data_IF_700877914003
#
_entry.id   IF_700877914003
#
_cell.length_a   1.000
_cell.length_b   1.000
_cell.length_c   1.000
_cell.angle_alpha   90.00
_cell.angle_beta   90.00
_cell.angle_gamma   90.00
#
_symmetry.space_group_name_H-M   'P 1'
#
loop_
_entity.id
_entity.type
_entity.pdbx_description
1 polymer ?
#
# COMPACT_ATOMS: atom_id res chain seq x y z
N UNK A 1 50.73 -32.72 -24.55
CA UNK A 1 49.90 -32.54 -24.53
C UNK A 1 49.11 -32.36 -22.99
N UNK A 2 48.80 -30.99 -22.59
CA UNK A 2 48.30 -29.87 -23.03
C UNK A 2 47.68 -29.02 -21.75
N UNK A 3 49.21 -28.41 -21.47
CA UNK A 3 48.66 -27.68 -19.77
C UNK A 3 47.81 -26.11 -20.65
N UNK A 4 47.56 -25.76 -22.29
CA UNK A 4 46.60 -24.78 -22.55
C UNK A 4 45.23 -25.63 -22.46
N UNK A 5 45.18 -26.42 -22.35
CA UNK A 5 44.09 -27.46 -22.49
C UNK A 5 42.74 -27.71 -21.02
N UNK A 6 44.00 -27.38 -20.00
CA UNK A 6 43.29 -27.27 -18.62
C UNK A 6 42.84 -25.90 -18.48
N UNK A 7 43.72 -24.98 -18.67
CA UNK A 7 43.84 -23.48 -18.74
C UNK A 7 42.38 -22.95 -19.59
N UNK A 8 41.99 -23.25 -20.71
CA UNK A 8 40.95 -23.38 -21.38
C UNK A 8 39.53 -23.78 -20.61
N UNK A 9 39.89 -24.88 -20.50
CA UNK A 9 38.79 -25.60 -19.59
C UNK A 9 37.98 -25.01 -18.29
N UNK A 10 39.43 -24.69 -17.26
CA UNK A 10 38.58 -23.54 -15.85
C UNK A 10 38.04 -22.06 -16.66
N UNK A 11 38.62 -21.84 -17.65
CA UNK A 11 37.84 -20.27 -17.95
C UNK A 11 36.52 -20.27 -18.78
N UNK A 12 36.39 -21.63 -18.84
CA UNK A 12 34.92 -21.46 -19.79
C UNK A 12 33.76 -22.29 -18.90
N UNK A 13 34.34 -22.53 -17.69
CA UNK A 13 34.09 -22.86 -16.62
C UNK A 13 33.11 -21.95 -15.65
N UNK A 14 33.89 -21.14 -15.67
CA UNK A 14 33.96 -19.66 -14.31
C UNK A 14 32.84 -18.98 -15.35
N UNK A 15 32.76 -18.89 -17.03
CA UNK A 15 31.97 -18.38 -17.72
C UNK A 15 30.71 -18.48 -17.61
N UNK A 16 30.56 -19.76 -17.52
CA UNK A 16 29.38 -20.53 -17.45
C UNK A 16 28.07 -20.39 -15.76
N UNK A 17 29.35 -20.19 -14.78
CA UNK A 17 28.92 -20.14 -13.44
C UNK A 17 27.72 -18.86 -13.44
N UNK A 18 28.31 -18.00 -13.75
CA UNK A 18 27.82 -15.87 -14.11
C UNK A 18 26.44 -16.04 -14.45
N UNK A 19 26.27 -17.02 -15.63
CA UNK A 19 24.36 -16.62 -16.18
C UNK A 19 23.70 -16.76 -15.69
N UNK A 20 23.90 -17.83 -14.31
CA UNK A 20 22.45 -18.46 -13.31
C UNK A 20 21.73 -17.05 -12.73
N UNK A 21 22.18 -16.06 -12.90
CA UNK A 21 21.53 -14.79 -12.43
C UNK A 21 20.27 -14.87 -13.26
N UNK A 22 19.38 -15.60 -13.66
CA UNK A 22 18.07 -15.62 -14.29
C UNK A 22 17.04 -14.54 -13.67
N UNK A 23 17.05 -13.05 -14.29
CA UNK A 23 15.58 -12.41 -14.01
C UNK A 23 14.22 -13.34 -14.02
N UNK A 24 13.41 -13.84 -12.52
CA UNK A 24 11.96 -14.43 -12.93
C UNK A 24 11.13 -13.01 -13.24
N UNK A 25 10.86 -13.82 -14.66
CA UNK A 25 9.95 -12.90 -15.40
C UNK A 25 8.86 -12.10 -14.39
N UNK A 26 9.06 -10.92 -14.52
CA UNK A 26 7.62 -10.20 -13.74
C UNK A 26 6.69 -9.71 -14.96
N UNK A 27 5.30 -10.80 -14.53
CA UNK A 27 4.33 -10.43 -15.45
C UNK A 27 3.40 -12.08 -16.35
N UNK A 28 4.37 -13.41 -15.69
CA UNK A 28 3.54 -15.10 -16.41
C UNK A 28 2.42 -15.16 -15.04
N UNK A 29 1.70 -14.67 -14.73
CA UNK A 29 0.49 -14.81 -14.12
C UNK A 29 -0.24 -14.93 -15.15
N UNK A 30 -0.66 -16.25 -15.49
CA UNK A 30 -2.44 -16.11 -15.80
C UNK A 30 -3.27 -15.55 -15.54
N UNK A 31 -3.78 -14.38 -16.20
CA UNK A 31 -4.32 -13.54 -15.69
C UNK A 31 -5.69 -14.16 -15.23
N UNK A 32 -6.35 -14.30 -14.09
CA UNK A 32 -7.54 -14.44 -13.58
C UNK A 32 -8.69 -14.43 -15.07
N UNK A 33 -9.50 -15.55 -15.01
CA UNK A 33 -9.92 -15.93 -16.19
C UNK A 33 -10.80 -15.01 -15.53
N UNK A 34 -11.41 -13.78 -16.95
CA UNK A 34 -12.62 -13.43 -17.35
C UNK A 34 -14.00 -13.64 -16.97
N UNK A 35 -14.79 -13.71 -15.36
CA UNK A 35 -16.01 -14.06 -15.20
C UNK A 35 -17.18 -13.05 -16.21
N UNK A 36 -17.36 -13.78 -17.07
CA UNK A 36 -18.38 -13.19 -17.91
C UNK A 36 -19.68 -12.92 -17.10
N UNK A 37 -20.14 -13.63 -16.37
CA UNK A 37 -21.67 -13.94 -15.72
C UNK A 37 -21.05 -14.16 -13.99
N UNK A 38 -21.70 -13.02 -13.37
CA UNK A 38 -21.51 -13.39 -11.67
C UNK A 38 -23.05 -13.92 -11.36
N UNK A 39 -22.56 -15.08 -10.60
CA UNK A 39 -24.05 -16.14 -9.93
C UNK A 39 -24.41 -15.14 -8.74
N UNK A 40 -25.77 -15.24 -8.79
CA UNK A 40 -26.99 -14.96 -8.22
C UNK A 40 -26.37 -15.04 -6.64
N UNK A 41 -25.56 -16.60 -6.13
CA UNK A 41 -25.15 -16.92 -5.05
C UNK A 41 -24.10 -15.70 -4.66
N UNK A 42 -23.38 -15.51 -5.65
CA UNK A 42 -21.86 -14.79 -5.20
C UNK A 42 -22.41 -13.57 -4.74
N UNK A 43 -23.50 -12.70 -5.94
CA UNK A 43 -23.92 -11.33 -5.84
C UNK A 43 -24.51 -11.02 -3.82
N UNK A 44 -25.03 -12.54 -3.21
CA UNK A 44 -25.88 -12.35 -2.15
C UNK A 44 -24.55 -12.41 -1.19
N UNK A 45 -23.64 -13.34 -1.33
CA UNK A 45 -22.09 -13.38 -0.58
C UNK A 45 -21.85 -11.95 -0.32
N UNK A 46 -21.72 -11.41 -1.66
CA UNK A 46 -20.74 -10.03 -1.44
C UNK A 46 -21.71 -9.16 -0.59
N UNK A 47 -23.13 -9.15 -1.29
CA UNK A 47 -23.94 -8.21 -0.25
C UNK A 47 -23.76 -8.04 1.06
N UNK A 48 -23.78 -9.35 1.52
CA UNK A 48 -23.91 -9.80 3.05
C UNK A 48 -22.77 -9.82 3.47
N UNK A 49 -21.54 -9.66 2.80
CA UNK A 49 -19.63 -9.16 3.08
C UNK A 49 -19.97 -7.94 3.57
N UNK A 50 -20.43 -7.12 2.74
CA UNK A 50 -20.78 -5.87 2.76
C UNK A 50 -21.70 -5.15 3.71
N UNK A 51 -22.77 -5.73 4.03
CA UNK A 51 -23.03 -5.33 5.27
C UNK A 51 -22.52 -5.93 6.53
N UNK A 52 -21.69 -6.98 6.68
CA UNK A 52 -21.10 -7.07 7.58
C UNK A 52 -19.90 -6.08 8.14
N UNK A 53 -19.45 -5.45 7.10
CA UNK A 53 -18.28 -5.06 7.50
C UNK A 53 -18.69 -3.65 7.20
N UNK A 54 -19.80 -2.70 7.19
CA UNK A 54 -20.65 -1.92 7.73
C UNK A 54 -20.82 -1.79 8.76
N UNK A 55 -21.30 -2.97 9.52
CA UNK A 55 -21.95 -3.33 11.26
C UNK A 55 -20.74 -3.22 11.79
N UNK A 56 -19.52 -3.29 11.13
CA UNK A 56 -18.23 -3.30 11.95
C UNK A 56 -17.18 -2.14 11.62
N UNK A 57 -17.54 -0.87 12.05
CA UNK A 57 -17.03 -0.17 11.64
C UNK A 57 -15.76 0.15 12.19
N UNK A 58 -15.58 -0.91 13.84
CA UNK A 58 -14.09 -0.26 14.46
C UNK A 58 -13.17 -2.13 13.98
N UNK A 59 -12.23 -1.62 13.51
CA UNK A 59 -10.78 -2.33 13.26
C UNK A 59 -9.72 -1.67 12.96
N UNK A 60 -8.80 -2.26 13.09
CA UNK A 60 -7.14 -2.01 13.01
C UNK A 60 -6.24 -2.76 11.69
N UNK A 61 -5.82 -2.56 10.84
CA UNK A 61 -4.78 -3.87 10.43
C UNK A 61 -3.21 -3.16 10.52
N UNK A 62 -1.88 -3.58 9.89
CA UNK A 62 -1.06 -3.51 9.81
C UNK A 62 -0.14 -3.88 8.74
N UNK A 63 0.85 -3.12 7.72
CA UNK A 63 1.37 -3.84 6.51
C UNK A 63 2.17 -2.76 5.84
N UNK A 64 2.71 -3.20 4.73
CA UNK A 64 3.64 -2.97 4.40
C UNK A 64 3.36 -1.62 3.46
N UNK A 65 3.61 -0.59 2.55
CA UNK A 65 3.54 0.23 1.99
C UNK A 65 4.30 0.98 1.16
N UNK A 66 4.05 1.30 0.15
CA UNK A 66 4.78 1.73 -1.04
C UNK A 66 3.85 3.17 -1.58
N UNK A 67 4.78 4.11 -1.79
CA UNK A 67 3.91 5.62 -1.86
C UNK A 67 5.14 6.14 -3.46
N UNK A 68 4.63 6.00 -4.34
CA UNK A 68 5.60 7.19 -5.43
C UNK A 68 4.76 8.33 -5.97
N UNK A 69 5.53 9.15 -6.17
CA UNK A 69 4.75 10.39 -7.07
C UNK A 69 6.14 10.91 -7.83
N UNK A 70 5.90 10.63 -8.95
CA UNK A 70 6.93 10.68 -10.00
C UNK A 70 8.58 9.96 -9.93
N UNK A 71 9.62 11.42 -9.76
CA UNK A 71 10.85 10.54 -9.07
C UNK A 71 10.92 10.21 -7.60
N UNK A 72 10.06 10.71 -7.12
CA UNK A 72 10.25 10.68 -5.36
C UNK A 72 9.54 9.21 -4.67
N UNK A 73 9.74 8.80 -3.92
CA UNK A 73 8.92 7.35 -3.58
C UNK A 73 9.48 6.98 -2.14
N UNK A 74 8.77 6.28 -1.40
CA UNK A 74 8.93 5.89 -0.31
C UNK A 74 8.59 4.34 -0.11
N UNK A 75 9.42 3.59 1.04
CA UNK A 75 8.52 2.38 1.02
C UNK A 75 8.77 2.39 2.99
N UNK A 76 7.60 2.15 3.88
CA UNK A 76 7.61 1.91 5.00
C UNK A 76 6.51 0.57 5.55
N UNK A 77 5.98 0.95 6.75
CA UNK A 77 5.40 0.43 7.53
C UNK A 77 3.72 1.63 7.55
N UNK A 78 3.07 0.95 7.99
CA UNK A 78 1.71 1.29 8.25
C UNK A 78 0.72 0.70 9.66
N UNK A 79 0.25 1.27 10.22
CA UNK A 79 -0.90 0.89 11.34
C UNK A 79 -1.75 1.67 11.17
N UNK A 80 -2.90 0.88 10.78
CA UNK A 80 -4.24 1.81 11.37
C UNK A 80 -4.88 1.32 12.07
N UNK A 81 -5.62 2.51 12.93
CA UNK A 81 -6.99 2.10 13.65
C UNK A 81 -7.99 2.92 13.36
N UNK A 82 -9.14 2.38 12.99
CA UNK A 82 -10.27 3.19 12.90
C UNK A 82 -11.41 2.87 14.37
N UNK A 83 -11.80 3.85 14.57
CA UNK A 83 -12.87 3.39 15.09
C UNK A 83 -14.38 4.56 14.92
N UNK A 84 -15.13 4.05 14.36
CA UNK A 84 -16.30 5.09 13.77
C UNK A 84 -15.94 5.47 12.09
N UNK A 85 -16.27 7.01 12.42
CA UNK A 85 -15.86 8.00 11.67
C UNK A 85 -14.19 7.84 12.33
N UNK A 86 -13.45 8.29 13.29
CA UNK A 86 -12.53 8.18 13.78
C UNK A 86 -11.74 7.40 13.32
N UNK A 87 -10.28 7.87 13.09
CA UNK A 87 -8.83 7.04 12.51
C UNK A 87 -7.70 7.98 13.07
N UNK A 88 -6.89 6.58 13.24
CA UNK A 88 -5.57 6.82 13.97
C UNK A 88 -4.51 6.19 12.66
N UNK A 89 -3.77 7.27 11.58
CA UNK A 89 -2.35 6.25 10.58
C UNK A 89 -1.13 6.47 11.39
N UNK A 90 -0.48 5.43 11.66
CA UNK A 90 0.93 6.08 11.60
C UNK A 90 1.55 5.21 10.39
N UNK A 91 2.63 5.94 10.04
CA UNK A 91 3.14 5.47 8.96
C UNK A 91 4.92 6.03 9.64
N UNK A 92 5.94 4.91 9.12
CA UNK A 92 6.85 4.71 9.47
C UNK A 92 7.72 4.53 8.28
N UNK A 93 8.91 5.13 7.91
CA UNK A 93 9.87 4.72 6.77
C UNK A 93 11.21 4.72 7.33
N UNK A 94 11.84 3.15 7.69
CA UNK A 94 13.33 2.86 8.11
C UNK A 94 14.18 3.50 7.67
N UNK A 95 14.44 3.84 6.45
CA UNK A 95 15.42 4.42 5.45
C UNK A 95 15.50 5.86 5.65
N UNK A 96 14.60 6.65 5.57
CA UNK A 96 14.57 7.82 5.89
C UNK A 96 14.51 7.99 7.20
N UNK A 97 14.04 7.46 7.92
CA UNK A 97 14.00 7.61 9.36
C UNK A 97 12.99 8.82 9.61
N UNK A 98 11.70 9.01 8.84
CA UNK A 98 10.69 9.60 8.80
C UNK A 98 9.43 8.73 9.58
N UNK A 99 9.01 9.18 10.39
CA UNK A 99 7.81 8.78 11.06
C UNK A 99 7.03 9.60 11.43
N UNK A 100 5.85 9.45 11.40
CA UNK A 100 4.66 10.37 11.64
C UNK A 100 3.36 9.88 11.91
N UNK A 101 2.57 10.82 12.57
CA UNK A 101 1.26 10.03 12.85
C UNK A 101 -0.31 11.09 12.76
N UNK A 102 -0.96 10.62 11.95
CA UNK A 102 -2.38 11.14 11.39
C UNK A 102 -3.33 10.76 12.24
N UNK A 103 -4.30 11.62 12.96
CA UNK A 103 -5.27 11.60 13.91
C UNK A 103 -6.35 12.25 12.28
N UNK A 104 -7.48 11.80 12.70
CA UNK A 104 -8.12 12.65 12.02
C UNK A 104 -9.96 12.01 12.27
N UNK A 105 -11.05 12.27 11.62
CA UNK A 105 -12.36 12.49 11.10
C UNK A 105 -13.26 12.45 10.17
N UNK A 106 -13.79 11.31 9.31
CA UNK A 106 -14.13 11.20 8.00
C UNK A 106 -15.39 12.11 8.15
N UNK A 107 -16.25 11.90 8.78
CA UNK A 107 -17.40 12.91 8.82
C UNK A 107 -17.17 14.16 8.80
N UNK A 108 -16.56 14.96 9.46
CA UNK A 108 -15.79 16.34 9.20
C UNK A 108 -14.84 16.34 8.23
N UNK A 109 -13.80 15.58 8.02
CA UNK A 109 -12.61 15.81 6.96
C UNK A 109 -11.26 16.41 7.63
N UNK A 110 -11.72 16.49 9.52
CA UNK A 110 -10.82 17.47 9.77
C UNK A 110 -9.85 16.57 10.38
N UNK A 111 -8.26 17.00 10.60
CA UNK A 111 -7.17 16.39 10.65
C UNK A 111 -5.88 16.81 11.52
N UNK A 112 -4.84 15.83 12.18
CA UNK A 112 -3.70 16.31 13.02
C UNK A 112 -2.75 15.68 12.80
N UNK A 113 -1.63 15.91 12.23
CA UNK A 113 -0.75 15.69 11.94
C UNK A 113 0.37 15.93 12.89
N UNK A 114 1.37 15.10 13.24
CA UNK A 114 2.39 15.00 14.58
C UNK A 114 3.53 13.85 13.92
N UNK A 115 5.18 14.45 14.42
CA UNK A 115 5.99 13.79 14.32
C UNK A 115 6.90 14.04 13.12
N UNK A 116 6.32 15.26 12.50
CA UNK A 116 7.52 15.91 11.22
C UNK A 116 8.21 16.91 11.98
N UNK A 117 9.03 17.58 11.10
CA UNK A 117 9.22 18.86 11.41
C UNK A 117 8.64 19.86 11.39
N UNK A 118 8.88 21.21 12.36
CA UNK A 118 7.87 21.91 12.20
C UNK A 118 7.04 21.73 13.06
N UNK A 119 6.76 20.66 14.04
CA UNK A 119 6.22 19.73 14.86
C UNK A 119 4.22 19.91 14.17
N UNK A 120 2.96 19.98 15.37
CA UNK A 120 1.89 19.34 15.01
C UNK A 120 1.16 20.34 14.15
N UNK A 121 0.32 19.95 12.74
CA UNK A 121 -0.35 20.67 12.19
C UNK A 121 -1.92 20.49 12.38
N UNK A 122 -2.88 21.06 12.29
CA UNK A 122 -3.89 20.78 11.85
C UNK A 122 -4.64 21.47 11.14
N UNK A 123 -6.03 20.60 10.75
CA UNK A 123 -6.71 22.00 9.77
C UNK A 123 -7.81 21.01 9.49
N UNK A 124 -9.27 21.64 8.76
CA UNK A 124 -10.57 21.17 8.38
C UNK A 124 -10.41 19.88 7.42
N UNK A 125 -8.99 20.05 6.96
CA UNK A 125 -9.03 18.67 5.72
C UNK A 125 -7.83 17.97 5.96
N UNK A 126 -7.75 16.89 6.82
CA UNK A 126 -6.67 16.17 6.36
C UNK A 126 -5.81 16.03 5.91
N UNK A 127 -6.44 15.83 4.34
CA UNK A 127 -5.79 15.39 2.97
C UNK A 127 -4.68 16.40 2.97
N UNK A 128 -5.19 17.62 2.74
CA UNK A 128 -4.28 18.71 2.81
C UNK A 128 -3.44 19.39 3.70
N UNK A 129 -3.75 19.02 4.97
CA UNK A 129 -2.67 18.86 6.07
C UNK A 129 -1.43 17.92 5.88
N UNK A 130 -2.27 16.94 5.03
CA UNK A 130 -1.14 16.07 4.79
C UNK A 130 -0.15 16.31 3.65
N UNK A 131 -0.88 16.64 2.63
CA UNK A 131 -0.03 17.03 1.21
C UNK A 131 1.06 18.18 1.93
N UNK A 132 0.49 19.24 2.28
CA UNK A 132 1.42 20.12 2.34
C UNK A 132 3.27 19.89 3.69
N UNK A 133 2.51 18.96 4.15
CA UNK A 133 3.65 18.54 5.66
C UNK A 133 4.36 17.44 4.81
N UNK A 134 4.25 16.93 3.39
CA UNK A 134 4.45 15.38 3.25
C UNK A 134 4.86 15.53 1.68
N UNK A 135 3.86 16.52 0.94
CA UNK A 135 3.82 16.61 -0.70
C UNK A 135 3.06 15.08 -1.13
N UNK A 136 2.65 14.56 -0.50
CA UNK A 136 1.68 13.26 -0.84
C UNK A 136 0.19 13.40 -0.73
N UNK A 137 -0.34 13.46 -1.91
CA UNK A 137 -2.16 12.86 -2.33
C UNK A 137 -2.08 11.50 -1.35
N UNK A 138 -2.88 11.81 -0.15
CA UNK A 138 -3.33 10.33 0.31
C UNK A 138 -5.06 10.34 0.80
N UNK A 139 -5.90 9.89 0.15
CA UNK A 139 -7.35 10.23 0.04
C UNK A 139 -7.34 9.61 1.45
N UNK A 140 -7.37 9.87 2.41
CA UNK A 140 -7.31 9.40 3.66
C UNK A 140 -8.95 9.30 4.23
N UNK A 141 -9.71 10.62 3.51
CA UNK A 141 -11.27 10.39 3.34
C UNK A 141 -12.09 8.52 3.51
N UNK A 142 -11.17 8.30 2.02
CA UNK A 142 -12.03 7.36 1.57
C UNK A 142 -11.20 6.35 1.91
N UNK A 143 -10.15 6.39 2.44
CA UNK A 143 -9.20 4.71 2.71
C UNK A 143 -10.10 3.59 3.95
N UNK A 144 -10.93 4.50 4.79
CA UNK A 144 -11.53 3.26 5.22
C UNK A 144 -12.39 2.09 4.50
N UNK A 145 -13.22 2.72 3.17
CA UNK A 145 -13.61 1.60 2.34
C UNK A 145 -12.93 1.09 1.55
N UNK A 146 -11.96 1.79 0.96
CA UNK A 146 -11.19 0.89 -0.19
C UNK A 146 -10.06 0.13 0.45
N UNK A 147 -9.46 0.05 1.82
CA UNK A 147 -8.49 -1.11 2.63
C UNK A 147 -9.28 -2.26 2.65
N UNK A 148 -10.78 -2.25 2.61
CA UNK A 148 -11.90 -3.16 2.95
C UNK A 148 -12.39 -3.50 2.14
N UNK A 149 -12.09 -2.73 0.85
CA UNK A 149 -12.69 -3.34 -0.42
C UNK A 149 -14.13 -2.95 -0.39
N UNK A 150 -14.47 -2.07 0.67
CA UNK A 150 -15.84 -1.91 0.59
C UNK A 150 -16.43 -0.78 -1.07
N UNK A 151 -17.92 -0.82 -1.73
CA UNK A 151 -18.03 -0.36 -2.54
C UNK A 151 -18.03 1.06 -2.10
N UNK A 152 -17.50 1.96 -2.60
CA UNK A 152 -17.69 3.48 -2.23
C UNK A 152 -19.20 3.77 -3.07
N UNK A 153 -19.92 4.87 -2.23
CA UNK A 153 -21.33 5.02 -2.65
C UNK A 153 -21.01 5.73 -4.05
N UNK A 154 -21.71 5.71 -5.05
CA UNK A 154 -21.26 6.42 -6.06
C UNK A 154 -22.03 7.78 -5.39
N UNK A 155 -20.94 8.92 -5.47
CA UNK A 155 -21.28 10.19 -5.35
C UNK A 155 -22.23 11.13 -6.50
N UNK A 156 -24.12 10.62 -6.25
CA UNK A 156 -24.60 11.24 -7.17
C UNK A 156 -24.13 13.22 -7.54
#
# INVERSE_FOLDING_TARGET
MSKAFRMLALSGLVLVGLSACVSVPRGQGRGAAVVEQVSESARQAEAARQAWLQAHPNWSFQGRVAISKDRNGGSGRIDWQQDGPRYRVQLSAPVTRQSWVLTGDTTSGAGRLEGLDGGPRSGPDAEQVLLEATGWTIPVKQMPDWVRALRIADDD
#
